data_IF_982988309368
#
_entry.id   IF_982988309368
#
_cell.length_a   1.000
_cell.length_b   1.000
_cell.length_c   1.000
_cell.angle_alpha   90.00
_cell.angle_beta   90.00
_cell.angle_gamma   90.00
#
_symmetry.space_group_name_H-M   'P 1'
#
loop_
_entity.id
_entity.type
_entity.pdbx_description
1 polymer ?
#
# COMPACT_ATOMS: atom_id res chain seq x y z
N UNK A 1 -24.27 1.87 -2.13
CA UNK A 1 -23.58 0.89 -2.25
C UNK A 1 -21.77 1.27 -2.59
N UNK A 2 -21.11 1.10 -1.89
CA UNK A 2 -20.14 1.20 -2.03
C UNK A 2 -19.46 0.36 -2.91
N UNK A 3 -19.16 0.41 -4.23
CA UNK A 3 -18.73 -0.82 -4.94
C UNK A 3 -17.11 -0.91 -4.91
N UNK A 4 -16.93 -1.93 -4.10
CA UNK A 4 -15.39 -2.74 -4.10
C UNK A 4 -14.31 -3.13 -4.86
N UNK A 5 -13.73 -2.31 -5.74
CA UNK A 5 -12.52 -2.44 -6.60
C UNK A 5 -11.52 -3.67 -6.07
N UNK A 6 -10.98 -4.85 -6.47
CA UNK A 6 -9.81 -5.41 -6.42
C UNK A 6 -8.85 -5.36 -7.52
N UNK A 7 -7.36 -4.42 -7.06
CA UNK A 7 -6.89 -4.21 -8.44
C UNK A 7 -5.38 -4.99 -8.01
N UNK A 8 -4.63 -4.93 -8.70
CA UNK A 8 -3.01 -4.84 -8.71
C UNK A 8 -2.22 -3.96 -8.69
N UNK A 9 -2.03 -3.56 -7.18
CA UNK A 9 -0.68 -2.81 -6.97
C UNK A 9 0.68 -2.77 -7.51
N UNK A 10 1.50 -2.15 -8.51
CA UNK A 10 2.71 -2.13 -8.48
C UNK A 10 3.49 -1.47 -7.70
N UNK A 11 4.55 -1.68 -6.55
CA UNK A 11 5.28 -1.20 -5.60
C UNK A 11 6.54 -0.79 -5.96
N UNK A 12 7.15 0.25 -6.45
CA UNK A 12 8.21 0.66 -6.70
C UNK A 12 8.97 1.03 -5.66
N UNK A 13 10.02 0.31 -4.95
CA UNK A 13 10.95 1.51 -4.06
C UNK A 13 12.63 1.27 -4.82
N UNK A 14 13.10 2.26 -4.61
CA UNK A 14 14.44 2.76 -5.00
C UNK A 14 15.98 1.09 -4.38
N UNK A 15 16.52 0.56 -5.37
CA UNK A 15 17.19 -0.20 -5.29
C UNK A 15 16.44 -1.77 -4.56
N UNK A 16 15.14 -1.86 -4.63
CA UNK A 16 14.60 -3.42 -4.80
C UNK A 16 14.25 -3.53 -5.74
N UNK A 17 13.74 -4.59 -5.89
CA UNK A 17 12.84 -5.29 -7.05
C UNK A 17 11.52 -4.74 -7.04
N UNK A 18 10.90 -4.19 -7.89
CA UNK A 18 9.33 -3.95 -7.42
C UNK A 18 8.65 -4.92 -7.49
N UNK A 19 7.48 -4.87 -6.55
CA UNK A 19 6.79 -5.98 -5.66
C UNK A 19 5.29 -5.62 -6.24
N UNK A 20 4.18 -6.64 -6.49
CA UNK A 20 3.26 -6.36 -7.02
C UNK A 20 2.41 -7.12 -5.97
N UNK A 21 0.83 -6.63 -5.60
CA UNK A 21 0.24 -6.85 -4.16
C UNK A 21 -1.00 -6.98 -4.81
N UNK A 22 -1.93 -7.51 -4.17
CA UNK A 22 -3.58 -7.29 -4.62
C UNK A 22 -4.08 -6.93 -3.62
N UNK A 23 -4.76 -5.56 -4.14
CA UNK A 23 -5.25 -4.57 -2.78
C UNK A 23 -7.00 -4.54 -3.31
N UNK A 24 -7.61 -4.27 -2.18
CA UNK A 24 -9.20 -4.12 -2.15
C UNK A 24 -9.49 -3.12 -1.89
N UNK A 25 -10.08 -1.74 -2.60
CA UNK A 25 -10.38 -0.66 -2.24
C UNK A 25 -12.21 -0.49 -2.29
N UNK A 26 -13.11 0.42 -1.50
CA UNK A 26 -13.88 0.92 -1.96
C UNK A 26 -14.06 1.76 -2.44
N UNK A 27 -13.04 2.51 -3.67
CA UNK A 27 -12.92 3.68 -4.27
C UNK A 27 -13.06 3.05 -5.88
N UNK A 28 -13.97 3.96 -6.22
CA UNK A 28 -14.14 3.44 -7.70
C UNK A 28 -12.56 4.51 -8.80
N UNK A 29 -12.03 4.92 -8.32
CA UNK A 29 -10.66 5.58 -8.10
C UNK A 29 -8.98 4.74 -7.45
N UNK A 30 -8.11 4.78 -7.66
CA UNK A 30 -7.05 4.14 -7.01
C UNK A 30 -6.95 4.72 -5.48
N UNK A 31 -6.68 4.76 -4.72
CA UNK A 31 -6.26 5.05 -3.55
C UNK A 31 -4.81 6.23 -3.61
N UNK A 32 -4.59 7.44 -3.25
CA UNK A 32 -3.61 8.14 -3.91
C UNK A 32 -2.22 7.36 -2.60
N UNK A 33 -2.77 7.12 -1.63
CA UNK A 33 -1.57 6.72 -0.87
C UNK A 33 -2.00 5.24 -0.02
N UNK A 34 -0.68 4.36 -0.43
CA UNK A 34 -1.32 3.02 0.12
C UNK A 34 -0.10 2.71 1.31
N UNK A 35 -0.82 1.94 1.96
CA UNK A 35 0.10 1.36 2.84
C UNK A 35 0.44 0.17 3.10
N UNK A 36 1.44 -0.63 3.08
CA UNK A 36 2.01 -2.08 3.13
C UNK A 36 2.73 -2.27 4.28
N UNK A 37 2.43 -3.60 5.00
CA UNK A 37 3.67 -4.43 5.76
C UNK A 37 5.16 -4.02 5.46
N UNK A 38 5.76 -3.85 5.97
CA UNK A 38 7.37 -3.88 5.53
C UNK A 38 8.03 -5.04 5.59
N UNK A 39 7.08 -5.92 6.32
CA UNK A 39 7.83 -7.10 7.44
C UNK A 39 6.84 -8.48 7.16
N UNK A 40 7.39 -9.66 7.35
CA UNK A 40 6.86 -11.09 8.17
C UNK A 40 6.74 -11.25 9.42
N UNK A 41 5.26 -11.22 9.89
CA UNK A 41 5.07 -11.78 11.14
C UNK A 41 5.14 -10.79 12.05
N UNK A 42 4.27 -9.62 12.81
CA UNK A 42 3.73 -8.82 13.68
C UNK A 42 4.85 -7.78 13.59
N UNK A 43 5.66 -7.17 12.55
CA UNK A 43 6.41 -6.39 12.50
C UNK A 43 5.22 -5.11 12.81
N UNK A 44 5.30 -4.17 13.59
CA UNK A 44 4.91 -2.11 13.65
C UNK A 44 5.17 -1.67 12.41
N UNK A 45 5.95 -2.20 11.38
CA UNK A 45 6.47 -1.05 10.41
C UNK A 45 5.86 -1.46 9.22
N UNK A 46 5.38 -0.58 8.54
CA UNK A 46 4.54 0.15 7.34
C UNK A 46 5.06 0.96 6.61
N UNK A 47 5.69 0.50 5.41
CA UNK A 47 6.06 1.01 4.38
C UNK A 47 5.23 1.79 3.44
N UNK A 48 4.65 3.19 3.27
CA UNK A 48 3.73 4.48 2.51
C UNK A 48 4.03 4.71 1.16
N UNK A 49 3.52 3.74 -0.17
CA UNK A 49 3.65 4.68 -1.24
C UNK A 49 3.03 5.10 -1.73
N UNK A 50 2.71 6.40 -2.52
CA UNK A 50 2.22 7.12 -3.12
C UNK A 50 1.67 6.81 -4.64
N UNK A 51 0.64 7.32 -5.05
CA UNK A 51 0.22 6.71 -6.26
C UNK A 51 1.29 7.40 -7.21
N UNK A 52 2.07 6.39 -8.05
CA UNK A 52 2.51 7.22 -9.28
C UNK A 52 2.25 7.28 -10.75
N UNK A 53 1.33 6.18 -10.95
CA UNK A 53 0.20 5.87 -12.35
C UNK A 53 -0.86 5.20 -12.17
N UNK A 54 -1.93 5.55 -12.84
CA UNK A 54 -3.23 4.84 -12.72
C UNK A 54 -3.90 5.08 -13.87
N UNK A 55 -2.67 4.33 -15.41
CA UNK A 55 -3.67 4.13 -16.56
C UNK A 55 -4.23 3.04 -16.82
N UNK A 56 -3.52 1.88 -15.96
CA UNK A 56 -4.11 0.87 -15.51
C UNK A 56 -5.33 0.33 -14.99
N UNK A 57 -6.23 1.49 -14.24
CA UNK A 57 -7.21 1.29 -13.44
C UNK A 57 -8.39 0.89 -14.45
N UNK A 58 -9.11 -0.45 -13.54
CA UNK A 58 -9.29 -0.77 -12.60
C UNK A 58 -8.02 -2.15 -11.77
N UNK A 59 -7.94 -2.47 -13.39
CA UNK A 59 -6.94 -3.57 -13.58
C UNK A 59 -5.51 -3.45 -12.75
N UNK A 60 -5.09 -2.50 -12.40
CA UNK A 60 -3.72 -2.36 -11.52
C UNK A 60 -3.19 -0.79 -11.42
N UNK A 61 -2.66 -0.29 -10.81
CA UNK A 61 -2.12 0.99 -10.47
C UNK A 61 -0.29 0.78 -9.71
N UNK A 62 0.12 2.00 -10.38
CA UNK A 62 1.77 1.93 -10.25
C UNK A 62 1.79 3.01 -8.65
N UNK A 63 2.80 1.99 -7.92
CA UNK A 63 2.89 3.37 -6.55
C UNK A 63 4.53 3.17 -6.19
N UNK A 64 5.23 4.18 -5.84
CA UNK A 64 6.67 4.28 -5.23
C UNK A 64 6.43 4.96 -3.66
N UNK A 65 7.63 4.17 -3.55
CA UNK A 65 7.56 4.13 -2.33
C UNK A 65 8.24 5.76 -1.32
N UNK A 66 7.61 6.13 -0.20
CA UNK A 66 8.03 7.50 0.57
C UNK A 66 8.78 7.52 1.61
N UNK A 67 7.76 6.73 2.54
CA UNK A 67 8.45 6.47 4.15
C UNK A 67 8.02 5.34 4.27
N UNK A 68 8.96 4.81 5.38
CA UNK A 68 8.50 3.72 6.27
C UNK A 68 8.45 4.23 7.36
N UNK A 69 7.15 4.15 8.36
CA UNK A 69 6.30 4.51 9.39
C UNK A 69 6.62 3.38 10.59
N UNK A 70 7.32 3.34 11.50
CA UNK A 70 7.20 2.25 12.74
C UNK A 70 5.78 2.69 13.39
N UNK A 71 4.98 1.80 14.02
CA UNK A 71 4.03 2.47 15.45
C UNK A 71 4.91 1.83 16.46
N UNK A 72 4.95 2.84 16.95
CA UNK A 72 5.30 2.55 18.62
C UNK A 72 4.22 1.30 19.53
N UNK A 73 4.42 -0.18 19.68
CA UNK A 73 3.41 -0.43 20.55
C UNK A 73 2.68 0.45 21.89
N UNK A 74 1.60 0.64 21.63
CA UNK A 74 1.20 1.82 22.43
C UNK A 74 1.49 0.60 24.22
N UNK A 75 1.39 1.46 24.93
CA UNK A 75 1.29 0.71 25.70
C UNK A 75 0.26 0.22 26.34
N UNK A 76 0.02 -0.74 26.45
CA UNK A 76 -1.30 -1.67 27.00
C UNK A 76 -2.03 -0.84 27.99
N UNK A 77 -2.48 -0.05 27.99
CA UNK A 77 -3.48 0.71 29.06
C UNK A 77 -3.79 -0.30 30.09
N UNK A 78 -3.41 -0.77 31.02
CA UNK A 78 -3.70 -1.83 31.96
C UNK A 78 -5.45 -1.77 32.90
#
# INVERSE_FOLDING_TARGET
>A
MTRTTTFRARLLRSGVEPRTVTVRSASDSPPRILRWPAGGGGTLEFDVYALLDADGWPEGATYTFVESLTRDPSPADE
#
